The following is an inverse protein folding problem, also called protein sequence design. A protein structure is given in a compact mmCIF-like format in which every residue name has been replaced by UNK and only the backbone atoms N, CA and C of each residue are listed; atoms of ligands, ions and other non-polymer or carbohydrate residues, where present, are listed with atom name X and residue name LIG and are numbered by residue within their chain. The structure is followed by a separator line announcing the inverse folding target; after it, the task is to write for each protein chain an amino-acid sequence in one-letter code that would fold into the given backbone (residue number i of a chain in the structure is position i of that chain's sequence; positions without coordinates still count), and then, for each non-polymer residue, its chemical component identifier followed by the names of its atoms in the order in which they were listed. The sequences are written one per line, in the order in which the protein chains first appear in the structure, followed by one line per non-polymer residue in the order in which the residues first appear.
data_IF_612936343326
#
_entry.id   IF_612936343326
#
_cell.length_a   1.000
_cell.length_b   1.000
_cell.length_c   1.000
_cell.angle_alpha   90.00
_cell.angle_beta   90.00
_cell.angle_gamma   90.00
#
_symmetry.space_group_name_H-M   'P 1'
#
loop_
_entity.id
_entity.type
_entity.pdbx_description
1 polymer ?
#
# COMPACT_ATOMS: atom_id res chain seq x y z
N UNK A 1 11.18 26.47 -4.37
CA UNK A 1 10.88 25.53 -2.80
C UNK A 1 9.07 25.55 -2.79
N UNK A 2 8.65 24.38 -3.62
CA UNK A 2 7.58 23.80 -3.69
C UNK A 2 7.87 22.26 -3.60
N UNK A 3 7.72 21.47 -2.73
CA UNK A 3 7.25 20.05 -3.18
C UNK A 3 5.94 19.85 -3.10
N UNK A 4 5.49 19.43 -4.58
CA UNK A 4 3.99 18.97 -4.66
C UNK A 4 4.22 17.70 -4.43
N UNK A 5 3.55 17.27 -3.57
CA UNK A 5 3.30 15.89 -2.97
C UNK A 5 2.32 15.23 -2.91
N UNK A 6 1.97 14.69 -4.64
CA UNK A 6 0.87 14.22 -4.92
C UNK A 6 0.46 12.81 -4.13
N UNK A 7 -0.81 12.62 -3.63
CA UNK A 7 -1.27 11.36 -3.03
C UNK A 7 -2.54 11.28 -3.22
N UNK A 8 -2.98 10.39 -4.20
CA UNK A 8 -3.78 10.20 -5.10
C UNK A 8 -5.03 9.14 -4.81
N UNK A 9 -6.11 9.89 -4.47
CA UNK A 9 -7.72 9.40 -4.19
C UNK A 9 -8.09 8.14 -4.90
N UNK A 10 -8.18 6.81 -4.90
CA UNK A 10 -8.41 6.04 -5.25
C UNK A 10 -10.23 5.51 -4.78
N UNK A 11 -11.18 6.54 -5.59
CA UNK A 11 -12.60 6.60 -5.46
C UNK A 11 -12.32 4.39 -6.32
N UNK A 12 -12.58 3.83 -5.46
CA UNK A 12 -13.30 2.84 -6.15
C UNK A 12 -14.36 2.30 -6.87
N UNK A 13 -15.05 2.85 -8.47
CA UNK A 13 -15.70 3.36 -9.11
C UNK A 13 -15.22 2.50 -10.43
N UNK A 14 -13.92 2.43 -10.71
CA UNK A 14 -13.66 2.04 -11.71
C UNK A 14 -13.49 0.55 -12.19
N UNK A 15 -14.12 0.33 -13.30
CA UNK A 15 -14.38 -0.88 -14.08
C UNK A 15 -13.45 -2.15 -13.60
N UNK A 16 -13.73 -3.04 -13.67
CA UNK A 16 -12.26 -4.64 -13.74
C UNK A 16 -11.58 -4.29 -14.90
N UNK A 17 -11.38 -3.72 -15.69
CA UNK A 17 -10.84 -3.66 -17.17
C UNK A 17 -9.68 -2.44 -16.65
N UNK A 18 -10.14 -1.34 -15.64
CA UNK A 18 -9.00 -0.36 -15.81
C UNK A 18 -7.78 -1.22 -14.46
N UNK A 19 -8.20 -2.42 -13.54
CA UNK A 19 -7.34 -2.84 -12.36
C UNK A 19 -6.84 -3.92 -13.44
N UNK A 20 -7.44 -4.69 -13.79
CA UNK A 20 -6.86 -5.77 -15.06
C UNK A 20 -5.36 -5.24 -15.99
N UNK A 21 -5.54 -4.88 -16.64
CA UNK A 21 -4.61 -4.11 -17.75
C UNK A 21 -3.22 -3.80 -17.02
N UNK A 22 -3.02 -2.88 -15.94
CA UNK A 22 -1.44 -2.58 -15.51
C UNK A 22 -1.25 -3.72 -15.02
N UNK A 23 -1.80 -5.02 -14.26
CA UNK A 23 -1.45 -6.24 -13.56
C UNK A 23 -0.01 -6.96 -14.22
N UNK A 24 -0.07 -6.94 -14.68
CA UNK A 24 1.26 -7.86 -15.85
C UNK A 24 2.24 -6.63 -15.54
N UNK A 25 2.12 -5.15 -15.94
CA UNK A 25 3.63 -4.11 -15.56
C UNK A 25 3.70 -4.30 -14.03
N UNK A 26 2.64 -4.30 -12.88
CA UNK A 26 3.23 -4.19 -11.95
C UNK A 26 3.78 -5.39 -11.39
N UNK A 27 3.60 -6.89 -11.14
CA UNK A 27 4.47 -7.85 -11.33
C UNK A 27 5.69 -7.59 -12.05
N UNK A 28 5.96 -7.48 -13.45
CA UNK A 28 7.01 -7.11 -13.74
C UNK A 28 8.25 -5.91 -13.01
N UNK A 29 7.37 -4.90 -13.12
CA UNK A 29 8.09 -3.91 -11.88
C UNK A 29 8.67 -4.79 -10.07
N UNK A 30 7.36 -5.54 -9.70
CA UNK A 30 7.80 -6.18 -8.63
C UNK A 30 9.05 -6.84 -8.51
N UNK A 31 9.11 -7.93 -10.05
CA UNK A 31 9.85 -8.49 -10.00
C UNK A 31 11.32 -7.65 -10.04
N UNK A 32 11.43 -7.05 -10.65
CA UNK A 32 12.54 -5.77 -10.97
C UNK A 32 13.19 -5.15 -9.38
N UNK A 33 11.91 -4.86 -8.59
CA UNK A 33 12.51 -4.52 -6.99
C UNK A 33 12.75 -5.85 -6.48
N UNK A 34 13.63 -6.32 -7.00
CA UNK A 34 13.37 -8.06 -5.95
C UNK A 34 13.04 -8.82 -5.10
N UNK A 35 11.67 -8.80 -5.46
CA UNK A 35 10.50 -10.00 -4.93
C UNK A 35 10.86 -11.19 -5.86
N UNK A 36 11.35 -12.17 -4.94
CA UNK A 36 11.91 -13.52 -5.35
C UNK A 36 10.47 -14.80 -5.44
N UNK A 37 9.97 -14.34 -6.83
CA UNK A 37 9.02 -14.95 -7.09
C UNK A 37 9.53 -16.48 -7.80
N UNK A 38 8.66 -17.57 -7.50
CA UNK A 38 8.91 -18.92 -7.96
C UNK A 38 9.22 -19.10 -9.82
N UNK A 39 10.36 -19.44 -10.09
CA UNK A 39 10.81 -19.81 -11.50
C UNK A 39 10.18 -20.96 -11.80
N UNK A 40 10.31 -21.13 -12.79
CA UNK A 40 10.45 -22.52 -13.88
C UNK A 40 11.62 -22.64 -13.88
N UNK A 41 11.88 -24.31 -14.36
CA UNK A 41 13.08 -24.60 -14.31
C UNK A 41 14.00 -23.57 -15.91
N UNK A 42 13.12 -23.13 -16.52
CA UNK A 42 13.85 -22.20 -17.55
C UNK A 42 14.03 -20.78 -17.33
N UNK A 43 13.69 -20.25 -16.21
CA UNK A 43 13.95 -19.47 -15.36
C UNK A 43 12.98 -18.11 -15.53
N UNK A 44 11.74 -18.62 -15.89
CA UNK A 44 10.41 -17.66 -16.29
C UNK A 44 9.88 -17.18 -14.90
N UNK A 45 8.71 -16.48 -15.30
CA UNK A 45 7.74 -16.22 -13.68
C UNK A 45 6.93 -17.74 -13.61
N UNK A 46 6.84 -18.26 -12.99
CA UNK A 46 5.98 -19.26 -12.45
C UNK A 46 4.71 -19.21 -11.82
N UNK A 47 3.79 -19.73 -12.38
CA UNK A 47 2.34 -19.59 -11.97
C UNK A 47 1.64 -20.25 -11.54
N UNK A 48 0.53 -20.61 -10.51
CA UNK A 48 -0.77 -21.47 -9.90
C UNK A 48 -1.66 -20.79 -10.11
N UNK A 49 -2.44 -21.40 -9.84
CA UNK A 49 -4.09 -21.92 -10.04
C UNK A 49 -4.27 -21.40 -8.66
N UNK A 50 -5.08 -19.80 -8.65
CA UNK A 50 -5.71 -19.19 -7.69
C UNK A 50 -7.14 -18.54 -8.07
N UNK A 51 -7.63 -18.07 -6.75
CA UNK A 51 -9.74 -17.68 -6.78
C UNK A 51 -10.59 -17.97 -8.25
N UNK A 52 -10.48 -19.14 -8.38
CA UNK A 52 -11.28 -20.14 -9.29
C UNK A 52 -11.12 -19.83 -10.38
N UNK A 53 -9.94 -19.40 -11.03
CA UNK A 53 -9.47 -18.92 -12.52
C UNK A 53 -9.39 -20.55 -12.97
N UNK A 54 -9.64 -20.37 -14.22
CA UNK A 54 -9.45 -21.77 -14.99
C UNK A 54 -7.68 -21.91 -15.22
N UNK A 55 -7.22 -20.46 -15.73
CA UNK A 55 -5.86 -20.60 -16.13
C UNK A 55 -5.09 -20.12 -14.88
N UNK A 56 -3.82 -20.69 -14.85
CA UNK A 56 -2.80 -20.53 -14.07
C UNK A 56 -2.37 -18.36 -14.54
N UNK A 57 -2.79 -17.93 -13.24
CA UNK A 57 -2.71 -16.67 -13.64
C UNK A 57 -1.65 -15.54 -12.81
N UNK A 58 -1.96 -16.77 -11.27
CA UNK A 58 -1.21 -16.03 -9.64
C UNK A 58 0.43 -16.43 -10.10
N UNK A 59 1.11 -15.31 -10.03
CA UNK A 59 2.80 -15.51 -9.35
C UNK A 59 2.91 -15.17 -7.86
N UNK A 60 3.90 -16.44 -7.63
CA UNK A 60 3.80 -16.30 -6.22
C UNK A 60 5.60 -16.71 -5.81
N UNK A 61 5.87 -16.08 -4.58
CA UNK A 61 7.04 -16.31 -3.75
C UNK A 61 6.59 -17.47 -2.39
N UNK A 62 6.55 -18.61 -2.91
CA UNK A 62 6.12 -19.69 -1.87
C UNK A 62 4.67 -19.62 -1.16
N UNK A 63 4.76 -19.65 0.19
CA UNK A 63 3.87 -19.04 0.84
C UNK A 63 3.98 -18.14 1.13
N UNK A 64 4.96 -16.90 1.43
CA UNK A 64 5.14 -15.66 1.84
C UNK A 64 5.41 -14.50 1.19
N UNK A 65 4.51 -14.92 -0.19
CA UNK A 65 4.49 -13.42 -1.05
C UNK A 65 4.13 -12.19 -0.77
N UNK A 66 2.93 -11.98 0.06
CA UNK A 66 2.77 -10.59 0.94
C UNK A 66 3.62 -10.08 1.19
N UNK A 67 4.60 -11.14 2.30
CA UNK A 67 5.47 -10.59 3.00
C UNK A 67 6.59 -10.10 1.84
N UNK A 68 7.16 -10.86 0.60
CA UNK A 68 8.46 -10.46 0.14
C UNK A 68 7.74 -8.85 -0.76
N UNK A 69 6.57 -8.95 -1.20
CA UNK A 69 6.06 -7.83 -1.40
C UNK A 69 6.14 -6.74 -0.93
N UNK A 70 5.90 -6.79 0.52
CA UNK A 70 6.11 -5.65 1.45
C UNK A 70 7.52 -5.20 1.83
N UNK A 71 8.53 -6.02 1.89
CA UNK A 71 9.31 -5.71 2.00
C UNK A 71 10.46 -5.28 0.53
N UNK A 72 10.42 -4.80 -0.55
CA UNK A 72 10.67 -4.85 -1.43
C UNK A 72 9.96 -3.25 -1.72
N UNK A 73 8.89 -3.09 -1.18
CA UNK A 73 8.29 -1.87 -1.22
C UNK A 73 8.96 -1.14 0.17
N UNK A 74 9.09 -1.54 1.32
CA UNK A 74 9.62 -0.58 2.40
C UNK A 74 11.43 -0.02 1.67
N UNK A 75 11.90 -0.98 0.56
CA UNK A 75 13.17 -0.58 0.69
C UNK A 75 13.31 0.32 0.17
N UNK A 76 12.11 0.67 -1.01
CA UNK A 76 12.24 1.39 -1.98
C UNK A 76 11.71 2.62 -0.99
N UNK A 77 11.07 2.63 -0.15
CA UNK A 77 10.57 3.81 0.85
C UNK A 77 11.68 4.38 1.60
N UNK A 78 12.42 3.34 1.97
CA UNK A 78 13.83 3.93 2.70
C UNK A 78 14.99 4.52 1.79
N UNK A 79 14.92 4.15 0.95
CA UNK A 79 16.00 4.61 -0.49
C UNK A 79 15.32 6.27 -0.67
N UNK A 80 14.29 6.32 -0.77
CA UNK A 80 13.60 8.00 -0.44
C UNK A 80 13.68 8.74 1.07
N UNK A 81 13.76 7.58 1.99
CA UNK A 81 13.70 8.47 3.38
C UNK A 81 15.23 8.73 3.49
N UNK A 82 16.20 8.00 3.22
CA UNK A 82 17.64 8.69 2.81
C UNK A 82 17.80 9.64 1.99
N UNK A 83 16.83 9.72 0.92
CA UNK A 83 17.27 11.01 0.13
C UNK A 83 16.38 11.75 0.43
N UNK A 84 15.49 11.92 1.78
CA UNK A 84 14.98 13.17 2.48
C UNK A 84 13.72 13.51 1.93
N UNK A 85 13.31 13.08 0.69
CA UNK A 85 12.15 13.43 -0.24
C UNK A 85 10.73 12.53 0.86
N UNK A 86 10.57 11.43 1.45
CA UNK A 86 9.99 10.65 1.89
C UNK A 86 10.08 11.16 3.33
N UNK A 87 9.23 11.16 4.90
CA UNK A 87 9.79 11.18 5.85
C UNK A 87 8.59 10.04 6.62
N UNK A 88 8.90 9.06 6.97
CA UNK A 88 8.80 8.49 8.05
C UNK A 88 8.23 8.78 9.48
N UNK A 89 6.80 8.92 9.67
CA UNK A 89 6.23 8.93 10.54
C UNK A 89 5.83 7.61 11.57
N UNK A 90 6.35 7.22 12.92
CA UNK A 90 6.85 5.22 12.84
C UNK A 90 5.50 5.10 13.03
N UNK A 91 5.00 4.08 13.47
CA UNK A 91 4.15 2.72 13.35
C UNK A 91 2.87 2.88 14.20
N UNK A 92 2.95 3.45 15.56
CA UNK A 92 2.41 4.14 16.47
C UNK A 92 1.32 5.09 16.24
N UNK A 93 1.18 5.92 15.02
CA UNK A 93 0.05 6.94 14.41
C UNK A 93 -0.93 6.43 13.75
N UNK A 94 -2.05 6.91 14.50
CA UNK A 94 -3.61 6.18 13.71
C UNK A 94 -3.99 7.47 12.91
N UNK A 95 -4.71 8.03 11.77
CA UNK A 95 -5.18 9.32 10.80
C UNK A 95 -6.62 8.54 11.23
N UNK A 96 -6.92 9.79 12.29
CA UNK A 96 -8.48 10.12 12.61
C UNK A 96 -9.21 10.72 11.53
N UNK A 97 -8.76 11.33 10.11
CA UNK A 97 -9.63 11.57 9.37
C UNK A 97 -8.81 12.77 8.52
N UNK A 98 -9.16 13.01 7.24
CA UNK A 98 -8.92 14.32 6.52
C UNK A 98 -9.57 15.60 7.07
N UNK A 99 -8.18 16.73 7.02
CA UNK A 99 -8.93 17.52 7.33
C UNK A 99 -9.88 18.83 6.37
N UNK A 100 -10.54 19.28 6.38
CA UNK A 100 -11.37 20.04 5.08
C UNK A 100 -11.75 21.25 5.40
N UNK A 101 -10.62 22.07 4.62
CA UNK A 101 -11.40 23.96 4.89
C UNK A 101 -12.95 24.16 4.49
N UNK A 102 -13.20 25.41 4.65
CA UNK A 102 -14.42 25.64 4.36
C UNK A 102 -15.13 25.32 3.03
N UNK A 103 -14.32 24.80 1.82
CA UNK A 103 -14.82 25.33 0.75
C UNK A 103 -14.83 23.46 0.26
N UNK A 104 -14.83 22.56 1.49
CA UNK A 104 -14.68 21.06 1.14
C UNK A 104 -13.22 20.75 1.09
N UNK A 105 -12.32 21.25 0.56
CA UNK A 105 -11.02 20.99 0.08
C UNK A 105 -9.91 20.34 1.28
N UNK A 106 -9.31 18.94 0.72
CA UNK A 106 -8.57 18.32 1.93
C UNK A 106 -7.44 19.60 2.18
N UNK A 107 -6.80 19.49 2.79
CA UNK A 107 -5.78 20.23 3.75
C UNK A 107 -5.13 20.08 4.45
N UNK A 108 -4.83 18.90 5.02
CA UNK A 108 -4.41 18.31 5.69
C UNK A 108 -4.87 16.79 6.63
N UNK A 109 -4.36 16.01 7.53
CA UNK A 109 -5.01 15.08 8.51
C UNK A 109 -4.52 15.65 9.86
N UNK A 110 -5.50 14.42 10.65
CA UNK A 110 -5.57 14.71 11.94
C UNK A 110 -5.08 13.52 12.11
N UNK A 111 -4.05 12.95 13.31
CA UNK A 111 -3.36 12.08 13.54
C UNK A 111 -3.37 11.77 14.92
N UNK A 112 -3.34 10.90 15.51
CA UNK A 112 -3.16 10.28 17.04
C UNK A 112 -1.65 9.35 17.64
N UNK A 113 -1.13 9.42 18.06
CA UNK A 113 0.15 8.86 18.33
C UNK A 113 0.08 8.57 19.76
N UNK A 114 -0.38 6.89 19.15
CA UNK A 114 -0.82 6.08 20.35
C UNK A 114 0.55 5.52 21.73
N UNK A 115 1.24 5.96 21.24
CA UNK A 115 2.50 6.02 22.40
C UNK A 115 2.45 7.15 23.53
N UNK A 116 1.75 8.45 23.15
CA UNK A 116 2.10 9.96 23.60
C UNK A 116 0.88 10.08 24.27
N UNK A 117 -0.03 9.51 23.21
CA UNK A 117 -1.79 9.79 23.75
C UNK A 117 -1.38 11.04 22.97
N UNK A 118 -1.03 12.09 22.02
CA UNK A 118 -0.73 13.57 21.40
C UNK A 118 -1.51 13.01 19.90
N UNK A 119 -2.56 14.10 20.32
CA UNK A 119 -3.10 14.66 18.97
C UNK A 119 -2.84 15.73 18.44
N UNK A 120 -2.50 15.51 17.15
CA UNK A 120 -1.82 16.86 16.11
C UNK A 120 -2.25 16.81 15.03
N UNK A 121 -2.40 17.84 14.03
CA UNK A 121 -2.89 17.73 12.53
C UNK A 121 -1.56 18.36 11.92
N UNK A 122 -1.24 17.55 10.64
CA UNK A 122 -0.43 17.69 9.54
C UNK A 122 -1.08 18.33 8.26
N UNK A 123 -0.71 19.13 7.93
CA UNK A 123 -0.98 19.83 6.94
C UNK A 123 -0.48 19.36 5.66
N UNK A 124 -1.17 18.86 4.25
CA UNK A 124 -1.00 18.34 3.20
C UNK A 124 -1.79 19.01 2.16
N UNK A 125 -1.11 19.26 0.97
CA UNK A 125 -2.29 19.34 -0.16
C UNK A 125 -3.01 18.12 -0.66
N UNK A 126 -2.57 17.03 -0.22
CA UNK A 126 -3.22 15.80 -0.54
C UNK A 126 -3.22 14.87 0.55
N UNK A 127 -4.10 14.14 1.18
CA UNK A 127 -4.42 13.10 1.65
C UNK A 127 -4.44 11.50 1.31
N UNK A 128 -3.98 10.12 1.39
CA UNK A 128 -3.97 8.77 0.95
C UNK A 128 -4.28 8.11 1.98
N UNK A 129 -5.83 7.98 2.42
CA UNK A 129 -5.92 6.63 3.48
C UNK A 129 -5.36 4.91 2.70
N UNK A 130 -4.37 4.78 3.76
CA UNK A 130 -4.38 3.38 2.91
C UNK A 130 -4.37 2.13 4.57
N UNK A 131 -4.95 2.19 5.42
CA UNK A 131 -5.45 1.84 6.63
C UNK A 131 -5.74 0.42 6.71
N UNK A 132 -5.78 -0.38 5.66
CA UNK A 132 -6.53 -1.47 5.45
C UNK A 132 -8.34 -1.46 5.35
N UNK A 133 -8.64 -2.85 5.73
CA UNK A 133 -9.67 -2.94 5.58
C UNK A 133 -10.49 -3.08 7.15
N UNK A 134 -11.52 -3.27 7.37
CA UNK A 134 -12.52 -3.25 8.91
C UNK A 134 -12.42 -4.52 8.99
N UNK A 135 -11.76 -5.37 8.94
CA UNK A 135 -12.27 -7.11 9.87
C UNK A 135 -12.01 -7.61 10.94
N UNK A 136 -11.77 -6.48 11.77
CA UNK A 136 -12.11 -6.80 13.19
C UNK A 136 -13.42 -6.16 13.93
N UNK A 137 -14.23 -5.82 13.03
CA UNK A 137 -15.51 -5.62 13.27
C UNK A 137 -16.10 -7.30 13.85
N UNK A 138 -15.36 -8.36 12.80
CA UNK A 138 -16.14 -9.19 12.99
C UNK A 138 -15.61 -10.35 14.15
N UNK A 139 -16.19 -11.11 15.12
CA UNK A 139 -15.65 -11.70 15.76
C UNK A 139 -14.63 -12.89 15.62
N UNK A 140 -14.73 -13.49 14.50
CA UNK A 140 -13.85 -14.19 13.91
C UNK A 140 -12.83 -13.59 12.37
N UNK A 141 -11.96 -13.47 12.96
CA UNK A 141 -11.22 -12.94 11.22
C UNK A 141 -9.54 -13.10 11.09
N UNK A 142 -9.77 -13.01 9.98
CA UNK A 142 -7.57 -13.30 9.95
C UNK A 142 -6.99 -12.63 9.88
N UNK A 143 -7.91 -11.14 9.92
CA UNK A 143 -6.73 -9.74 9.69
C UNK A 143 -5.94 -9.57 11.13
N UNK A 144 -5.04 -8.83 10.81
CA UNK A 144 -4.31 -8.68 12.23
C UNK A 144 -4.94 -7.80 12.91
N UNK A 145 -4.26 -7.49 14.81
CA UNK A 145 -4.63 -7.24 15.49
C UNK A 145 -3.26 -5.85 16.02
N UNK A 146 -2.58 -6.16 14.80
CA UNK A 146 -1.26 -5.18 15.31
C UNK A 146 -0.36 -4.68 14.62
#
# INVERSE_FOLDING_TARGET
MIQSKVVTFWQISRSAKTKCHPAPYIINLMDRLGVTFNRTPEGNLDFRRFGGHSTTVQPFAGATTGQQLLYALDEQVRHFEVQGIVEKKGMARIPFGAVLNNDGRCVGAVIHNLRTGEIMALNGDAVILATGGPGLVYGRSTNSMV
#
